data_IF_770460477173
#
_entry.id   IF_770460477173
#
_cell.length_a   1.000
_cell.length_b   1.000
_cell.length_c   1.000
_cell.angle_alpha   90.00
_cell.angle_beta   90.00
_cell.angle_gamma   90.00
#
_symmetry.space_group_name_H-M   'P 1'
#
loop_
_entity.id
_entity.type
_entity.pdbx_description
1 polymer ?
#
# COMPACT_ATOMS: atom_id res chain seq x y z
N UNK A 1 7.31 -2.38 17.02
CA UNK A 1 6.41 -1.42 16.50
C UNK A 1 7.32 -0.48 16.73
N UNK A 2 7.95 0.24 18.30
CA UNK A 2 8.81 0.98 18.17
C UNK A 2 9.67 1.39 16.92
N UNK A 3 10.44 0.20 16.37
CA UNK A 3 11.13 0.78 15.54
C UNK A 3 10.34 1.59 13.97
N UNK A 4 9.64 1.35 14.11
CA UNK A 4 8.38 1.51 12.89
C UNK A 4 8.56 3.04 13.12
N UNK A 5 8.23 3.48 13.97
CA UNK A 5 8.26 5.15 14.32
C UNK A 5 9.32 6.00 13.98
N UNK A 6 10.25 4.89 14.62
CA UNK A 6 11.63 5.96 14.62
C UNK A 6 11.96 5.57 13.05
N UNK A 7 11.24 5.19 11.78
CA UNK A 7 11.76 4.54 11.14
C UNK A 7 13.13 3.64 10.48
N UNK A 8 12.77 3.18 11.57
CA UNK A 8 14.30 1.68 11.74
C UNK A 8 13.81 0.45 10.95
N UNK A 9 13.24 0.65 9.62
CA UNK A 9 12.27 -0.10 9.31
C UNK A 9 13.61 -1.60 9.13
N UNK A 10 14.72 -1.59 9.39
CA UNK A 10 15.44 -2.94 9.33
C UNK A 10 14.91 -3.36 11.00
N UNK A 11 14.97 -2.88 11.92
CA UNK A 11 14.26 -3.51 13.27
C UNK A 11 12.78 -3.72 13.23
N UNK A 12 11.79 -2.70 12.71
CA UNK A 12 10.84 -3.36 12.83
C UNK A 12 10.29 -4.57 12.09
N UNK A 13 11.14 -4.81 10.86
CA UNK A 13 11.25 -6.11 10.56
C UNK A 13 11.09 -7.24 10.82
N UNK A 14 12.29 -7.23 11.91
CA UNK A 14 12.53 -8.12 12.95
C UNK A 14 11.19 -8.47 13.88
N UNK A 15 10.51 -7.89 14.17
CA UNK A 15 9.71 -8.13 15.05
C UNK A 15 8.44 -8.72 14.56
N UNK A 16 8.19 -8.01 13.03
CA UNK A 16 7.02 -8.54 12.75
C UNK A 16 7.07 -10.24 11.93
N UNK A 17 9.04 -10.73 11.93
CA UNK A 17 8.70 -11.76 11.49
C UNK A 17 8.64 -12.86 12.85
N UNK A 18 9.07 -12.39 14.16
CA UNK A 18 8.73 -13.02 15.13
C UNK A 18 7.17 -13.03 15.40
N UNK A 19 6.77 -12.47 15.43
CA UNK A 19 5.28 -12.01 15.35
C UNK A 19 4.50 -13.19 14.58
N UNK A 20 4.85 -13.15 13.13
CA UNK A 20 4.40 -14.10 12.15
C UNK A 20 4.93 -16.10 12.41
N UNK A 21 6.09 -16.02 13.16
CA UNK A 21 6.45 -16.65 13.90
C UNK A 21 5.74 -18.01 15.02
N UNK A 22 5.75 -16.78 15.96
CA UNK A 22 4.30 -16.92 16.91
C UNK A 22 2.98 -17.68 16.48
N UNK A 23 2.26 -16.25 15.49
CA UNK A 23 1.03 -16.86 15.17
C UNK A 23 0.99 -16.12 13.97
N UNK A 24 1.00 -16.78 12.45
CA UNK A 24 0.38 -16.29 11.42
C UNK A 24 -0.91 -15.75 11.34
N UNK A 25 -0.89 -14.09 10.56
CA UNK A 25 -1.55 -13.16 10.67
C UNK A 25 -1.43 -12.84 9.46
N UNK A 26 -2.60 -12.73 8.55
CA UNK A 26 -2.68 -11.84 7.25
C UNK A 26 -2.54 -10.14 7.32
N UNK A 27 -2.75 -9.54 8.57
CA UNK A 27 -2.79 -8.49 9.05
C UNK A 27 -1.06 -8.65 9.35
N UNK A 28 -0.50 -8.36 9.83
CA UNK A 28 0.72 -9.20 10.29
C UNK A 28 1.90 -9.40 9.10
N UNK A 29 1.15 -10.09 7.89
CA UNK A 29 1.81 -10.54 6.87
C UNK A 29 1.84 -9.30 5.76
N UNK A 30 0.48 -8.48 5.94
CA UNK A 30 0.40 -7.11 5.32
C UNK A 30 1.26 -5.89 5.58
N UNK A 31 1.29 -5.99 7.20
CA UNK A 31 2.16 -4.82 7.84
C UNK A 31 3.73 -5.15 7.32
N UNK A 32 4.15 -6.60 7.39
CA UNK A 32 5.49 -6.70 6.96
C UNK A 32 5.56 -6.44 5.73
N UNK A 33 4.79 -6.39 4.38
CA UNK A 33 4.72 -6.19 2.93
C UNK A 33 5.12 -4.54 3.72
N UNK A 34 4.40 -3.50 3.82
CA UNK A 34 4.23 -2.62 3.92
C UNK A 34 5.32 -2.25 4.30
N UNK A 35 6.23 -2.42 5.11
CA UNK A 35 7.47 -2.07 5.74
C UNK A 35 8.70 -2.51 4.41
N UNK A 36 8.58 -2.86 3.98
CA UNK A 36 9.38 -3.49 2.54
C UNK A 36 9.31 -2.58 1.92
N UNK A 37 8.29 -2.11 1.60
CA UNK A 37 7.46 -1.26 0.18
C UNK A 37 8.07 0.18 0.68
N UNK A 38 8.14 0.62 1.88
CA UNK A 38 8.66 1.92 2.97
C UNK A 38 9.81 1.78 2.19
N UNK A 39 10.52 0.25 2.52
CA UNK A 39 12.22 0.67 2.44
C UNK A 39 12.50 0.27 0.77
N UNK A 40 11.59 0.58 -0.29
CA UNK A 40 11.62 0.32 -1.41
C UNK A 40 12.33 -0.75 -1.99
N UNK A 41 11.52 -2.10 -1.50
CA UNK A 41 11.69 -3.21 -1.49
C UNK A 41 10.83 -3.88 -2.06
N UNK A 42 10.24 -3.76 -2.93
CA UNK A 42 8.73 -3.75 -3.35
C UNK A 42 8.85 -5.37 -4.19
N UNK A 43 9.94 -6.28 -4.67
CA UNK A 43 9.93 -7.84 -4.96
C UNK A 43 9.74 -8.34 -3.33
N UNK A 44 10.30 -8.03 -2.18
CA UNK A 44 9.81 -8.26 -1.72
C UNK A 44 8.74 -8.15 -0.96
N UNK A 45 8.09 -6.84 -0.73
CA UNK A 45 6.31 -6.47 -0.59
C UNK A 45 5.44 -7.05 -0.96
N UNK A 46 5.69 -7.27 -2.65
CA UNK A 46 5.14 -8.32 -3.45
C UNK A 46 4.63 -9.31 -2.98
N UNK A 47 6.11 -9.83 -2.36
CA UNK A 47 4.94 -11.31 -1.67
C UNK A 47 4.63 -11.54 -0.42
N UNK A 48 4.83 -10.45 0.23
CA UNK A 48 4.41 -10.44 1.50
C UNK A 48 2.67 -10.11 1.34
N UNK A 49 2.20 -9.25 0.32
CA UNK A 49 1.06 -9.24 0.01
C UNK A 49 0.07 -9.85 -0.54
N UNK A 50 0.68 -10.70 -1.41
CA UNK A 50 0.44 -12.42 -2.18
C UNK A 50 0.01 -13.23 -1.01
N UNK A 51 0.85 -13.16 0.12
CA UNK A 51 0.54 -14.35 1.03
C UNK A 51 -0.58 -13.47 1.88
N UNK A 52 -0.64 -12.29 2.23
CA UNK A 52 -2.14 -12.00 2.96
C UNK A 52 -2.65 -12.27 2.13
N UNK A 53 -3.23 -12.30 0.44
CA UNK A 53 -4.55 -11.94 -0.03
C UNK A 53 -4.73 -13.61 -0.44
N UNK A 54 -3.80 -14.25 -0.93
CA UNK A 54 -4.15 -15.94 -1.03
C UNK A 54 -3.69 -16.85 -0.07
N UNK A 55 -2.75 -17.23 0.97
CA UNK A 55 -2.38 -18.02 1.87
C UNK A 55 -2.89 -19.10 1.06
N UNK A 56 -1.64 -19.89 2.00
CA UNK A 56 -1.68 -21.51 1.52
C UNK A 56 -0.62 -21.77 -0.12
N UNK A 57 -0.66 -20.84 -0.67
CA UNK A 57 -0.90 -20.64 -2.06
C UNK A 57 1.14 -20.00 -2.26
N UNK A 58 1.34 -19.13 -1.66
CA UNK A 58 2.46 -18.63 -1.06
C UNK A 58 3.31 -19.07 0.12
N UNK A 59 4.48 -19.38 -0.08
CA UNK A 59 5.08 -19.81 1.18
C UNK A 59 5.85 -18.64 1.26
N UNK A 60 5.89 -18.36 3.28
CA UNK A 60 6.90 -17.46 3.71
C UNK A 60 7.82 -17.76 4.41
N UNK A 61 9.23 -17.92 3.79
CA UNK A 61 10.71 -18.25 4.62
C UNK A 61 11.02 -16.90 5.18
N UNK A 62 11.18 -17.16 7.33
CA UNK A 62 11.39 -16.28 7.94
C UNK A 62 12.95 -16.41 7.91
N UNK A 63 13.28 -14.76 9.05
CA UNK A 63 14.68 -15.22 9.17
C UNK A 63 15.61 -16.36 9.70
N UNK A 64 15.02 -17.16 10.58
CA UNK A 64 14.86 -18.20 11.34
C UNK A 64 14.50 -19.36 10.37
N UNK A 65 14.43 -19.29 8.99
CA UNK A 65 14.50 -20.31 8.20
C UNK A 65 13.09 -21.08 8.43
N UNK A 66 12.24 -20.68 9.50
CA UNK A 66 11.19 -21.28 9.57
C UNK A 66 10.13 -20.85 8.32
N UNK A 67 9.10 -21.91 7.68
CA UNK A 67 8.34 -21.62 6.97
C UNK A 67 7.04 -21.47 7.48
N UNK A 68 5.95 -20.70 7.00
CA UNK A 68 4.85 -19.93 7.65
C UNK A 68 3.67 -20.02 6.79
N UNK A 69 2.73 -20.85 7.30
CA UNK A 69 1.65 -20.80 6.44
C UNK A 69 0.69 -19.52 6.78
N UNK A 70 0.23 -18.60 5.96
CA UNK A 70 -0.52 -17.63 6.13
C UNK A 70 -1.93 -17.88 5.66
N UNK A 71 -3.26 -17.65 6.24
CA UNK A 71 -4.86 -18.18 6.27
C UNK A 71 -5.06 -17.69 4.64
N UNK A 72 -4.68 -16.37 4.50
CA UNK A 72 -4.95 -15.70 3.62
C UNK A 72 -6.48 -15.10 3.15
N UNK A 73 -6.74 -13.86 3.23
CA UNK A 73 -7.91 -13.53 2.92
C UNK A 73 -8.24 -12.79 1.49
N UNK A 74 -9.37 -13.11 0.48
CA UNK A 74 -9.39 -12.53 -0.30
C UNK A 74 -9.89 -11.27 -0.56
N UNK A 75 -10.70 -10.94 0.15
CA UNK A 75 -11.46 -9.95 0.81
C UNK A 75 -10.43 -8.61 1.80
N UNK A 76 -9.01 -8.67 1.59
CA UNK A 76 -8.12 -8.04 2.18
C UNK A 76 -7.39 -6.61 1.15
N UNK A 77 -8.97 -5.69 0.92
CA UNK A 77 -8.90 -4.86 0.08
C UNK A 77 -7.37 -3.80 -0.06
N UNK A 78 -6.97 -3.54 1.07
CA UNK A 78 -5.62 -2.66 1.65
C UNK A 78 -4.63 -3.51 1.17
N UNK A 79 -4.58 -5.09 1.13
CA UNK A 79 -3.70 -5.92 1.03
C UNK A 79 -3.19 -5.85 -0.64
N UNK A 80 -4.79 -5.54 -1.32
CA UNK A 80 -4.57 -5.81 -3.05
C UNK A 80 -4.54 -4.71 -3.42
N UNK A 81 -4.91 -3.24 -2.91
CA UNK A 81 -4.31 -1.77 -3.58
C UNK A 81 -2.71 -1.91 -3.19
N UNK A 82 -2.40 -2.24 -2.24
CA UNK A 82 -0.89 -2.16 -2.08
C UNK A 82 -0.01 -3.06 -2.76
N UNK A 83 -0.17 -3.82 -2.95
CA UNK A 83 0.33 -5.23 -3.90
C UNK A 83 0.21 -4.54 -5.64
N UNK A 84 -1.01 -3.98 -5.69
CA UNK A 84 -1.09 -3.21 -7.16
C UNK A 84 -0.07 -2.22 -6.81
N UNK A 85 0.24 -1.63 -6.40
CA UNK A 85 1.20 -0.39 -6.06
C UNK A 85 2.39 -0.82 -6.07
N UNK A 86 2.56 -2.01 -5.58
CA UNK A 86 4.12 -2.24 -5.29
C UNK A 86 4.55 -3.20 -6.12
N UNK A 87 3.04 -3.69 -7.65
CA UNK A 87 3.53 -4.11 -8.91
C UNK A 87 4.28 -2.99 -9.32
N UNK A 88 3.13 -1.27 -9.69
CA UNK A 88 3.65 -0.60 -10.71
C UNK A 88 4.97 -0.09 -10.41
N UNK A 89 5.41 0.28 -8.58
CA UNK A 89 6.64 0.79 -8.27
C UNK A 89 8.06 -0.34 -8.86
N UNK A 90 7.59 -1.60 -8.85
CA UNK A 90 8.93 -2.21 -9.01
C UNK A 90 9.51 -2.08 -10.14
N UNK A 91 11.08 -1.97 -9.75
CA UNK A 91 12.13 -1.76 -11.06
C UNK A 91 12.09 -2.84 -12.40
N UNK A 92 11.21 -3.90 -12.06
CA UNK A 92 11.50 -4.83 -13.23
C UNK A 92 9.83 -4.74 -13.62
N UNK A 93 9.33 -4.24 -13.47
CA UNK A 93 7.50 -4.17 -14.05
C UNK A 93 7.85 -4.04 -15.52
N UNK A 94 6.71 -4.79 -16.09
CA UNK A 94 6.36 -4.35 -17.46
C UNK A 94 4.99 -4.77 -17.99
N UNK A 95 4.42 -4.42 -19.19
CA UNK A 95 3.15 -4.79 -19.44
C UNK A 95 2.25 -5.87 -18.14
N UNK A 96 3.08 -7.09 -18.72
CA UNK A 96 1.85 -7.93 -17.98
C UNK A 96 1.99 -8.05 -16.21
N UNK A 97 2.65 -6.94 -15.56
CA UNK A 97 2.76 -6.64 -13.91
C UNK A 97 2.08 -5.45 -14.23
N UNK A 98 1.59 -4.75 -15.61
CA UNK A 98 0.27 -3.43 -15.06
C UNK A 98 -0.71 -4.11 -15.28
N UNK A 99 -0.85 -5.12 -16.19
CA UNK A 99 -2.07 -5.83 -16.08
C UNK A 99 -2.51 -7.26 -14.77
N UNK A 100 -1.64 -7.63 -14.35
CA UNK A 100 -1.81 -8.01 -12.64
C UNK A 100 -1.98 -6.57 -11.77
N UNK A 101 -1.86 -5.59 -11.89
CA UNK A 101 -1.65 -4.60 -11.04
C UNK A 101 -2.90 -3.88 -11.56
N UNK A 102 -3.86 -3.74 -12.56
CA UNK A 102 -4.77 -3.28 -12.87
C UNK A 102 -6.23 -4.12 -12.31
N UNK A 103 -5.59 -5.64 -12.35
CA UNK A 103 -6.51 -6.61 -11.87
C UNK A 103 -6.58 -6.31 -9.86
N UNK A 104 -5.45 -6.16 -9.55
CA UNK A 104 -5.48 -6.35 -8.22
C UNK A 104 -6.48 -5.14 -7.80
N UNK A 105 -6.21 -3.74 -8.24
CA UNK A 105 -6.95 -2.55 -7.58
C UNK A 105 -8.53 -2.83 -8.18
N UNK A 106 -8.79 -3.22 -9.29
CA UNK A 106 -10.54 -3.79 -9.29
C UNK A 106 -11.06 -4.58 -8.88
N UNK A 107 -9.64 -5.84 -8.09
CA UNK A 107 -10.61 -6.71 -6.98
C UNK A 107 -10.45 -5.72 -5.56
N UNK A 108 -9.95 -4.97 -5.37
CA UNK A 108 -9.56 -3.57 -4.00
C UNK A 108 -10.94 -3.12 -4.02
N UNK A 109 -11.15 -2.00 -5.46
CA UNK A 109 -12.50 -1.57 -5.63
C UNK A 109 -14.23 -2.61 -5.10
N UNK A 110 -13.74 -3.60 -6.06
CA UNK A 110 -14.92 -4.74 -6.10
C UNK A 110 -15.39 -4.86 -4.28
N UNK A 111 -14.55 -5.25 -3.80
CA UNK A 111 -14.74 -5.58 -1.98
C UNK A 111 -15.06 -4.82 -1.50
N UNK A 112 -14.29 -3.99 -1.71
CA UNK A 112 -15.04 -2.62 -0.49
C UNK A 112 -16.31 -2.07 -1.58
N UNK A 113 -16.50 -1.80 -2.16
CA UNK A 113 -17.92 -1.47 -3.00
C UNK A 113 -19.31 -2.69 -2.07
N UNK A 114 -18.87 -3.86 -1.78
CA UNK A 114 -19.65 -4.65 -1.09
C UNK A 114 -19.58 -4.08 0.96
N UNK A 115 -18.87 -3.64 1.29
CA UNK A 115 -18.66 -3.01 2.41
C UNK A 115 -18.62 -1.11 2.45
N UNK A 116 -20.06 -0.88 2.38
CA UNK A 116 -20.05 0.41 1.98
C UNK A 116 -19.45 1.53 3.07
N UNK A 117 -18.92 1.35 4.08
CA UNK A 117 -18.41 2.37 4.91
C UNK A 117 -16.94 3.41 4.55
N UNK A 118 -16.38 2.96 3.68
CA UNK A 118 -15.18 3.86 2.71
C UNK A 118 -14.99 3.37 1.82
N UNK A 119 -15.05 4.48 0.61
CA UNK A 119 -14.78 4.24 -0.84
C UNK A 119 -12.60 4.03 -0.93
N UNK A 120 -12.34 3.49 -1.05
CA UNK A 120 -10.59 3.24 -1.11
C UNK A 120 -10.35 4.20 -2.66
N UNK A 121 -10.12 4.83 -2.57
CA UNK A 121 -10.24 6.30 -3.87
C UNK A 121 -8.50 6.36 -4.11
N UNK A 122 -7.89 5.34 -3.41
CA UNK A 122 -6.42 5.15 -3.77
C UNK A 122 -6.43 4.47 -4.89
N UNK A 123 -7.27 3.35 -4.64
CA UNK A 123 -7.39 2.12 -5.59
C UNK A 123 -7.84 2.59 -7.03
N UNK A 124 -8.90 3.76 -7.13
CA UNK A 124 -9.01 4.19 -8.10
C UNK A 124 -8.05 4.74 -8.91
N UNK A 125 -7.34 5.54 -8.01
CA UNK A 125 -5.76 5.90 -8.45
C UNK A 125 -5.15 5.07 -9.11
N UNK A 126 -4.52 4.61 -8.46
CA UNK A 126 -3.86 3.22 -9.16
C UNK A 126 -3.97 2.76 -10.03
N UNK A 127 -5.75 2.17 -10.46
CA UNK A 127 -5.94 1.73 -11.61
C UNK A 127 -6.19 2.04 -12.90
N UNK A 128 -6.38 3.93 -12.36
CA UNK A 128 -5.84 4.59 -13.77
C UNK A 128 -4.98 4.87 -13.99
N UNK A 129 -3.41 5.14 -13.04
CA UNK A 129 -1.91 5.07 -13.68
C UNK A 129 -1.79 3.44 -14.43
N UNK A 130 -2.58 2.02 -14.21
CA UNK A 130 -2.40 0.95 -14.41
C UNK A 130 -2.64 1.06 -15.82
N UNK A 131 -3.93 1.40 -16.18
CA UNK A 131 -4.83 1.73 -17.78
C UNK A 131 -3.46 2.65 -18.40
N UNK A 132 -3.51 3.75 -17.67
CA UNK A 132 -2.11 4.78 -18.42
C UNK A 132 -0.74 4.07 -19.07
N UNK A 133 -0.33 3.37 -18.22
CA UNK A 133 0.88 2.48 -18.75
C UNK A 133 0.41 1.31 -19.55
N UNK A 134 -0.72 1.11 -19.79
CA UNK A 134 -1.37 0.15 -20.99
C UNK A 134 -1.68 0.74 -21.98
N UNK A 135 -1.42 1.77 -22.01
CA UNK A 135 -2.02 2.88 -22.77
C UNK A 135 -3.33 3.13 -23.42
N UNK A 136 -4.22 2.45 -22.17
CA UNK A 136 -6.08 2.58 -22.32
C UNK A 136 -5.89 4.41 -21.69
N UNK A 137 -5.48 5.09 -22.29
CA UNK A 137 -5.69 6.68 -21.68
C UNK A 137 -6.95 7.32 -21.68
N UNK A 138 -7.86 7.10 -22.21
CA UNK A 138 -9.45 7.51 -22.08
C UNK A 138 -9.90 7.11 -21.08
N UNK A 139 -9.81 5.35 -21.04
CA UNK A 139 -10.15 4.34 -19.64
C UNK A 139 -9.50 5.08 -18.67
N UNK A 140 -8.44 5.53 -18.47
CA UNK A 140 -7.41 6.16 -17.45
C UNK A 140 -8.37 7.02 -16.77
N UNK A 141 -8.63 8.07 -17.66
CA UNK A 141 -9.19 9.50 -17.19
C UNK A 141 -10.71 9.15 -17.18
N UNK A 142 -11.05 8.87 -17.68
CA UNK A 142 -12.52 8.27 -16.53
C UNK A 142 -12.38 7.83 -15.36
N UNK A 143 -11.53 6.46 -15.07
CA UNK A 143 -11.49 6.06 -13.78
C UNK A 143 -10.93 6.92 -12.60
N UNK A 144 -10.04 8.25 -13.34
CA UNK A 144 -9.59 8.74 -12.69
C UNK A 144 -10.76 10.29 -11.76
N UNK A 145 -11.79 10.31 -12.73
CA UNK A 145 -12.93 11.29 -12.79
C UNK A 145 -13.53 10.53 -11.91
N UNK A 146 -13.52 9.48 -11.24
CA UNK A 146 -14.49 8.82 -10.41
C UNK A 146 -14.02 9.30 -9.04
N UNK A 147 -13.21 9.63 -8.83
CA UNK A 147 -12.09 10.22 -7.55
C UNK A 147 -13.26 11.47 -6.90
N UNK A 148 -13.91 11.83 -6.14
CA UNK A 148 -14.85 12.89 -5.92
C UNK A 148 -13.84 14.01 -5.09
N UNK A 149 -14.54 14.98 -5.10
CA UNK A 149 -13.79 16.16 -5.05
C UNK A 149 -13.71 16.45 -3.12
N UNK A 150 -14.78 15.69 -2.86
CA UNK A 150 -14.61 15.20 -1.50
C UNK A 150 -13.66 14.43 -0.74
N UNK A 151 -12.73 13.49 -1.66
CA UNK A 151 -11.50 12.93 -1.29
C UNK A 151 -10.53 13.82 -1.14
N UNK A 152 -9.96 13.27 -0.56
CA UNK A 152 -8.65 13.36 0.50
C UNK A 152 -6.97 13.11 -0.82
N UNK A 153 -7.86 12.55 -2.06
CA UNK A 153 -6.71 11.93 -3.08
C UNK A 153 -7.35 12.83 -3.83
N UNK A 154 -8.07 13.84 -4.24
CA UNK A 154 -8.86 14.97 -5.36
C UNK A 154 -7.55 15.77 -6.02
N UNK A 155 -6.92 15.69 -5.33
CA UNK A 155 -5.50 16.72 -5.90
C UNK A 155 -4.61 16.18 -6.97
N UNK A 156 -4.46 14.79 -6.16
CA UNK A 156 -3.46 13.51 -6.87
C UNK A 156 -4.34 13.25 -8.04
N UNK A 157 -5.88 13.01 -7.77
CA UNK A 157 -6.29 12.37 -9.29
C UNK A 157 -6.64 13.48 -10.34
N UNK A 158 -6.23 15.10 -10.11
CA UNK A 158 -6.11 16.08 -10.57
C UNK A 158 -4.82 16.14 -11.37
N UNK A 159 -3.93 15.97 -10.65
CA UNK A 159 -2.76 15.82 -11.15
C UNK A 159 -2.34 15.30 -12.13
N UNK A 160 -2.86 14.02 -12.05
CA UNK A 160 -2.55 12.50 -13.11
C UNK A 160 -3.23 12.81 -14.48
N UNK A 161 -4.54 13.07 -14.04
CA UNK A 161 -5.77 14.17 -15.09
C UNK A 161 -4.94 14.79 -16.22
N UNK A 162 -3.89 15.65 -15.38
CA UNK A 162 -3.40 16.73 -16.09
C UNK A 162 -1.81 16.30 -17.00
N UNK A 163 -1.57 15.67 -16.24
CA UNK A 163 -0.56 14.61 -16.62
C UNK A 163 -0.24 13.76 -18.15
N UNK A 164 -2.00 13.00 -17.91
CA UNK A 164 -2.06 12.50 -18.91
C UNK A 164 -2.83 13.32 -19.93
N UNK A 165 -3.22 14.38 -19.87
CA UNK A 165 -4.11 15.30 -21.19
C UNK A 165 -2.72 15.68 -21.97
N UNK A 166 -1.47 16.19 -20.83
CA UNK A 166 -0.13 16.89 -21.36
C UNK A 166 0.48 15.96 -22.27
N UNK A 167 0.01 15.19 -22.07
CA UNK A 167 0.50 13.76 -22.79
C UNK A 167 0.05 13.38 -24.34
N UNK A 168 -1.15 13.76 -24.43
CA UNK A 168 -1.99 13.49 -25.79
C UNK A 168 -1.30 14.01 -27.07
N UNK A 169 -0.83 14.96 -27.03
CA UNK A 169 0.19 15.63 -27.73
C UNK A 169 1.94 15.73 -28.34
N UNK A 170 2.37 14.40 -27.56
CA UNK A 170 3.78 13.87 -27.70
C UNK A 170 3.39 12.16 -27.54
N UNK A 171 3.50 11.57 -28.64
CA UNK A 171 3.66 10.00 -29.30
C UNK A 171 3.81 9.44 -27.57
N UNK A 172 2.02 8.82 -27.54
CA UNK A 172 2.23 8.16 -26.07
C UNK A 172 2.99 7.04 -25.51
N UNK A 173 3.80 6.38 -26.44
CA UNK A 173 4.99 5.64 -25.76
C UNK A 173 6.34 6.39 -25.16
N UNK A 174 6.14 7.45 -25.33
CA UNK A 174 7.71 8.10 -25.22
C UNK A 174 7.14 9.12 -23.53
N UNK A 175 5.55 9.68 -23.71
CA UNK A 175 5.19 9.49 -22.58
C UNK A 175 4.75 8.69 -21.06
N UNK A 176 5.06 7.57 -21.37
CA UNK A 176 5.34 6.43 -20.53
C UNK A 176 6.70 6.39 -19.84
N UNK A 177 7.71 6.76 -20.94
CA UNK A 177 9.21 6.95 -20.33
C UNK A 177 9.16 8.00 -19.52
N UNK A 178 8.47 8.92 -18.96
CA UNK A 178 8.90 9.95 -17.67
C UNK A 178 8.53 9.22 -16.84
N UNK A 179 8.84 7.61 -16.17
CA UNK A 179 8.42 6.69 -15.62
C UNK A 179 8.90 7.30 -14.29
N UNK A 180 10.27 8.06 -13.99
CA UNK A 180 10.91 8.18 -12.71
C UNK A 180 9.62 9.02 -11.74
N UNK A 181 9.35 10.41 -12.35
CA UNK A 181 8.63 11.18 -11.48
C UNK A 181 6.97 10.85 -11.32
N UNK A 182 6.56 9.69 -12.38
CA UNK A 182 5.46 9.17 -11.65
C UNK A 182 5.61 8.18 -10.87
N UNK A 183 6.89 7.11 -10.56
CA UNK A 183 6.81 6.60 -9.51
C UNK A 183 7.24 7.21 -7.96
N UNK A 184 7.68 8.21 -8.12
CA UNK A 184 8.01 9.03 -6.76
C UNK A 184 6.68 9.55 -6.32
N UNK A 185 5.65 9.95 -6.79
CA UNK A 185 4.44 10.01 -7.02
C UNK A 185 3.41 8.48 -6.59
N UNK A 186 3.55 7.40 -6.96
CA UNK A 186 2.99 6.27 -6.70
C UNK A 186 3.45 5.94 -5.39
N UNK A 187 4.76 6.29 -4.80
CA UNK A 187 5.04 5.86 -3.94
C UNK A 187 4.71 7.07 -2.53
N UNK A 188 4.65 7.76 -3.04
CA UNK A 188 3.49 8.57 -2.03
C UNK A 188 2.08 8.32 -1.71
N UNK A 189 1.69 8.10 -2.75
CA UNK A 189 0.47 7.72 -2.80
C UNK A 189 -0.29 6.17 -2.29
N UNK A 190 1.10 5.64 -2.75
CA UNK A 190 0.79 3.98 -1.54
C UNK A 190 1.13 4.16 -0.35
N UNK A 191 2.04 4.99 0.42
CA UNK A 191 2.38 5.59 1.64
C UNK A 191 1.31 6.23 2.75
N UNK A 192 0.76 6.92 2.28
CA UNK A 192 -0.12 7.66 2.80
C UNK A 192 -1.32 7.31 3.54
N UNK A 193 -2.00 6.38 2.74
CA UNK A 193 -2.65 5.17 3.48
C UNK A 193 -2.51 4.44 5.12
N UNK A 194 -0.71 4.69 4.40
CA UNK A 194 -0.01 3.50 5.92
C UNK A 194 0.39 4.78 6.91
N UNK A 195 0.61 6.07 6.29
CA UNK A 195 1.09 6.58 7.46
C UNK A 195 0.07 7.67 8.09
N UNK A 196 -1.32 7.65 7.42
CA UNK A 196 -2.55 8.13 8.58
C UNK A 196 -2.67 7.67 9.88
N UNK A 197 -3.34 8.33 10.56
CA UNK A 197 -3.50 7.93 11.84
C UNK A 197 -4.52 6.94 12.13
N UNK A 198 -5.16 6.47 11.36
CA UNK A 198 -6.00 5.61 10.69
C UNK A 198 -5.54 4.26 10.30
N UNK A 199 -4.11 4.74 9.49
CA UNK A 199 -3.32 3.62 8.54
C UNK A 199 -2.58 2.56 9.75
N UNK A 200 -2.15 3.60 10.71
CA UNK A 200 -1.34 3.51 11.73
C UNK A 200 -2.37 2.30 12.86
N UNK A 201 -3.23 3.25 13.42
CA UNK A 201 -4.31 2.53 14.36
C UNK A 201 -4.64 1.01 13.66
N UNK A 202 -4.91 0.70 12.26
CA UNK A 202 -5.02 -0.23 11.59
C UNK A 202 -4.18 -1.61 11.76
N UNK A 203 -2.66 -0.81 11.28
CA UNK A 203 -1.02 -1.71 10.93
C UNK A 203 -0.88 -2.15 12.73
N UNK A 204 -1.26 -1.05 13.92
CA UNK A 204 -0.73 -1.41 14.95
C UNK A 204 -1.79 -2.25 15.64
N UNK A 205 -3.15 -1.87 15.56
CA UNK A 205 -4.11 -2.44 16.62
C UNK A 205 -4.12 -0.88 17.70
N UNK A 206 -5.58 -1.43 18.94
CA UNK A 206 -5.01 -0.55 20.30
C UNK A 206 -4.03 -1.59 21.04
N UNK A 207 -2.70 -1.09 20.44
CA UNK A 207 -1.24 -1.68 21.80
C UNK A 207 -1.22 -0.93 22.84
N UNK A 208 -1.16 -1.91 23.75
CA UNK A 208 -0.69 -2.38 24.96
C UNK A 208 1.19 -1.43 24.76
N UNK A 209 1.95 -0.68 24.89
CA UNK A 209 3.19 -0.79 24.83
C UNK A 209 3.95 -1.59 26.07
N UNK A 210 4.86 -2.54 26.15
CA UNK A 210 5.46 -2.73 27.38
C UNK A 210 6.63 -1.83 27.15
N UNK A 211 7.07 -1.04 28.46
CA UNK A 211 7.77 -0.04 28.75
C UNK A 211 9.44 -0.34 28.65
N UNK A 212 10.11 -0.04 27.39
CA UNK A 212 11.68 0.11 27.26
C UNK A 212 11.85 1.85 27.09
N UNK A 213 13.19 2.34 27.46
CA UNK A 213 13.84 3.04 27.52
C UNK A 213 13.75 4.17 26.20
N UNK A 214 14.12 3.01 25.01
CA UNK A 214 13.70 3.80 23.85
C UNK A 214 12.71 4.06 22.79
N UNK A 215 11.21 3.47 23.44
CA UNK A 215 9.73 3.73 23.61
C UNK A 215 9.54 5.04 24.21
N UNK A 216 10.05 5.81 24.89
CA UNK A 216 8.87 6.71 25.27
C UNK A 216 8.40 7.78 23.96
N UNK A 217 9.53 8.17 23.18
CA UNK A 217 9.70 8.84 22.10
C UNK A 217 8.49 8.01 21.41
N UNK A 218 8.21 6.96 20.86
CA UNK A 218 7.39 6.23 20.02
C UNK A 218 5.86 6.34 21.05
N UNK A 219 6.11 5.80 22.38
CA UNK A 219 4.63 6.36 23.51
C UNK A 219 4.56 7.68 22.90
N UNK A 220 5.27 9.12 22.91
CA UNK A 220 4.34 10.23 22.83
C UNK A 220 4.07 10.41 21.33
N UNK A 221 4.20 10.28 20.06
CA UNK A 221 4.56 9.61 19.07
C UNK A 221 2.88 9.11 18.55
N UNK A 222 3.03 7.97 19.04
CA UNK A 222 1.31 7.23 18.80
C UNK A 222 0.49 8.17 20.05
N UNK A 223 0.60 8.58 20.83
CA UNK A 223 -0.01 9.29 21.53
C UNK A 223 -0.57 10.64 21.13
N UNK A 224 0.34 11.31 20.29
CA UNK A 224 -0.28 12.29 19.58
C UNK A 224 -0.87 11.43 18.33
N UNK A 225 -0.84 10.52 17.88
CA UNK A 225 -1.40 10.02 16.39
C UNK A 225 -3.11 9.76 16.82
N UNK A 226 -3.22 9.50 17.94
CA UNK A 226 -4.26 8.77 18.30
C UNK A 226 -5.11 10.10 19.44
N UNK A 227 -4.92 10.66 19.33
CA UNK A 227 -4.92 12.03 20.65
C UNK A 227 -6.29 12.60 20.03
N UNK A 228 -7.37 12.90 20.40
CA UNK A 228 -8.74 13.83 19.91
C UNK A 228 -8.97 14.26 21.02
N UNK A 229 -8.35 15.17 21.23
CA UNK A 229 -8.81 16.02 22.47
C UNK A 229 -7.99 16.45 24.03
N UNK A 230 -8.67 17.59 24.48
CA UNK A 230 -7.45 17.97 25.68
C UNK A 230 -7.79 17.13 26.74
N UNK A 231 -6.87 17.07 27.86
CA UNK A 231 -7.11 16.32 28.92
C UNK A 231 -7.53 17.35 30.00
N UNK A 232 -8.40 16.80 30.68
CA UNK A 232 -8.61 17.35 31.73
C UNK A 232 -7.51 16.73 32.93
#
# INVERSE_FOLDING_TARGET
>A
MGYFWLKEYAMSGKDFEDALAEKPSNQVTYNRGSVYAMSGNYNKAINYYKAAIYGGKVKLILHNYKEVTIPGDLNFDEARRDFGFALLLNQDSNEKEYKNALDEFEEAIRVKKDNEELSNYSAYIGKGIAQYFLGDVEQAKITLKEVPESSQYKDTAKRYLEKINTCESSNQKQCVNNVKGIKEDISNISMVPILTSQGISSMFGNVTVHESDKLDNVLSLEHNALYKGPCK
#
